data_IF_636545281686
#
_entry.id   IF_636545281686
#
_cell.length_a   1.000
_cell.length_b   1.000
_cell.length_c   1.000
_cell.angle_alpha   90.00
_cell.angle_beta   90.00
_cell.angle_gamma   90.00
#
_symmetry.space_group_name_H-M   'P 1'
#
loop_
_entity.id
_entity.type
_entity.pdbx_description
1 polymer ?
#
# COMPACT_ATOMS: atom_id res chain seq x y z
N UNK A 1 1.21 2.38 11.05
CA UNK A 1 1.48 1.73 9.80
C UNK A 1 1.84 3.12 9.28
N UNK A 2 2.89 3.47 8.54
CA UNK A 2 3.46 4.31 7.83
C UNK A 2 3.43 4.18 6.31
N UNK A 3 3.58 4.78 5.55
CA UNK A 3 3.93 4.73 4.10
C UNK A 3 4.80 5.94 3.48
N UNK A 4 5.60 5.39 2.66
CA UNK A 4 6.07 6.77 1.62
C UNK A 4 5.86 6.65 0.16
N UNK A 5 5.52 8.13 -0.09
CA UNK A 5 4.96 8.20 -1.82
C UNK A 5 6.10 8.82 -2.16
N UNK A 6 6.12 8.67 -3.43
CA UNK A 6 6.85 9.62 -4.53
C UNK A 6 6.34 9.42 -6.01
N UNK A 7 6.54 10.34 -6.71
CA UNK A 7 6.20 10.80 -8.08
C UNK A 7 7.66 10.34 -8.82
N UNK A 8 7.59 9.22 -9.81
CA UNK A 8 9.23 9.27 -10.86
C UNK A 8 9.12 10.89 -11.83
N UNK A 9 10.09 11.03 -12.34
CA UNK A 9 10.78 12.34 -13.17
C UNK A 9 9.76 11.61 -14.24
N UNK A 10 9.33 12.83 -15.22
CA UNK A 10 8.65 12.53 -16.69
C UNK A 10 9.17 11.72 -17.10
N UNK A 11 10.82 12.19 -17.34
CA UNK A 11 11.66 11.07 -18.01
C UNK A 11 11.62 9.33 -17.89
N UNK A 12 10.86 9.16 -16.62
CA UNK A 12 11.33 7.81 -16.09
C UNK A 12 9.30 7.50 -15.96
N UNK A 13 8.69 8.02 -17.05
CA UNK A 13 7.58 7.19 -16.86
C UNK A 13 6.39 8.62 -16.14
N UNK A 14 7.08 9.34 -15.42
CA UNK A 14 5.93 9.80 -14.18
C UNK A 14 4.85 9.76 -13.72
N UNK A 15 4.96 7.83 -13.51
CA UNK A 15 3.95 7.80 -12.32
C UNK A 15 4.43 7.73 -10.63
N UNK A 16 3.20 7.79 -10.03
CA UNK A 16 3.41 7.81 -8.80
C UNK A 16 3.93 6.44 -8.49
N UNK A 17 4.88 5.97 -7.52
CA UNK A 17 5.25 4.61 -6.26
C UNK A 17 4.71 5.09 -4.89
N UNK A 18 3.81 4.06 -4.41
CA UNK A 18 3.65 3.98 -3.08
C UNK A 18 4.39 2.72 -2.22
N UNK A 19 5.56 3.10 -1.10
CA UNK A 19 5.82 2.40 -0.56
C UNK A 19 7.54 3.11 -0.29
N UNK A 20 8.23 1.99 0.71
CA UNK A 20 7.87 0.98 1.04
C UNK A 20 7.13 1.58 2.48
N UNK A 21 6.52 0.12 3.37
CA UNK A 21 5.33 0.81 4.28
C UNK A 21 5.80 0.35 5.49
N UNK A 22 6.00 0.68 6.32
CA UNK A 22 6.96 0.37 7.51
C UNK A 22 5.84 0.62 9.36
N UNK A 23 6.50 0.22 10.38
CA UNK A 23 5.63 1.01 11.39
C UNK A 23 4.25 -0.27 11.28
N UNK A 24 4.56 -1.48 11.91
CA UNK A 24 4.03 -2.67 12.10
C UNK A 24 3.77 -3.10 13.37
N UNK A 25 4.37 -2.50 14.51
CA UNK A 25 4.27 -2.73 16.03
C UNK A 25 2.64 -2.63 16.63
N UNK A 26 1.53 -1.95 16.01
CA UNK A 26 0.36 -1.91 16.14
C UNK A 26 -0.41 -2.57 15.15
N UNK A 27 0.12 -3.66 15.00
CA UNK A 27 -1.04 -4.68 13.64
C UNK A 27 -0.82 -5.73 14.63
N UNK A 28 -1.63 -6.52 13.52
CA UNK A 28 -1.97 -8.32 13.83
C UNK A 28 -3.03 -8.37 15.28
N UNK A 29 -3.79 -7.51 15.46
CA UNK A 29 -4.69 -7.60 16.57
C UNK A 29 -4.30 -7.51 17.72
N UNK A 30 -3.42 -6.60 18.22
CA UNK A 30 -2.60 -6.36 19.22
C UNK A 30 -3.63 -5.25 19.99
N UNK A 31 -4.05 -4.38 19.43
CA UNK A 31 -4.67 -2.73 19.68
C UNK A 31 -6.57 -3.24 19.41
N UNK A 32 -6.88 -2.45 20.35
CA UNK A 32 -8.40 -1.72 20.00
C UNK A 32 -8.17 -0.69 19.03
N UNK A 33 -7.15 0.25 18.91
CA UNK A 33 -7.71 1.11 17.98
C UNK A 33 -7.63 0.78 16.71
N UNK A 34 -9.06 1.67 16.20
CA UNK A 34 -9.47 1.18 15.24
C UNK A 34 -10.28 -0.03 15.16
N UNK A 35 -10.43 -0.75 15.48
CA UNK A 35 -10.79 -2.16 15.61
C UNK A 35 -9.52 -3.09 14.87
N UNK A 36 -8.56 -2.88 15.12
CA UNK A 36 -7.28 -3.51 15.12
C UNK A 36 -7.60 -5.10 15.53
N UNK A 37 -8.34 -5.44 16.22
CA UNK A 37 -8.59 -6.54 17.05
C UNK A 37 -9.07 -7.41 16.60
N UNK A 38 -10.25 -7.08 15.59
CA UNK A 38 -11.03 -7.11 14.68
C UNK A 38 -10.61 -7.98 13.49
N UNK A 39 -10.45 -8.90 12.80
CA UNK A 39 -9.90 -10.03 11.49
C UNK A 39 -10.71 -9.57 10.42
N UNK A 40 -12.02 -8.91 10.80
CA UNK A 40 -12.80 -8.54 9.49
C UNK A 40 -12.63 -7.54 8.67
N UNK A 41 -13.40 -6.96 7.95
CA UNK A 41 -13.46 -5.42 7.37
C UNK A 41 -12.72 -4.95 6.45
N UNK A 42 -12.37 -3.64 6.52
CA UNK A 42 -11.71 -3.05 5.52
C UNK A 42 -10.84 -1.35 6.24
N UNK A 43 -9.63 -1.77 6.31
CA UNK A 43 -9.33 -0.12 7.29
C UNK A 43 -9.37 1.01 6.44
N UNK A 44 -9.30 0.74 5.39
CA UNK A 44 -9.37 1.84 3.93
C UNK A 44 -10.90 2.89 4.51
N UNK A 45 -11.92 2.13 4.47
CA UNK A 45 -12.96 2.69 5.12
C UNK A 45 -13.22 3.53 6.13
N UNK A 46 -12.02 3.83 7.26
CA UNK A 46 -12.18 4.47 8.10
C UNK A 46 -13.52 4.67 8.64
N UNK A 47 -14.80 3.36 8.46
CA UNK A 47 -16.19 3.47 9.56
C UNK A 47 -16.23 2.29 10.60
N UNK A 48 -14.78 2.37 11.11
CA UNK A 48 -14.79 1.38 12.93
C UNK A 48 -14.48 3.10 13.78
N UNK A 49 -14.74 2.24 15.18
CA UNK A 49 -14.58 3.09 16.44
C UNK A 49 -13.36 3.47 16.31
N UNK A 50 -12.81 4.80 17.13
CA UNK A 50 -11.66 4.96 17.37
C UNK A 50 -10.30 4.73 16.60
N UNK A 51 -10.80 5.04 14.97
CA UNK A 51 -9.79 5.87 14.04
C UNK A 51 -10.22 7.13 13.74
N UNK A 52 -10.09 8.02 14.83
CA UNK A 52 -11.06 9.48 15.01
C UNK A 52 -9.41 10.15 14.74
N UNK A 53 -7.94 9.80 14.94
CA UNK A 53 -6.64 10.31 14.92
C UNK A 53 -6.08 9.30 13.57
N UNK A 54 -6.98 9.04 12.62
CA UNK A 54 -6.31 8.41 11.50
C UNK A 54 -7.18 8.94 10.13
N UNK A 55 -7.47 10.24 9.96
CA UNK A 55 -8.29 10.57 8.74
C UNK A 55 -7.58 11.59 8.26
N UNK A 56 -6.30 10.75 7.59
CA UNK A 56 -5.23 10.78 6.45
C UNK A 56 -5.50 9.58 5.61
N UNK A 57 -6.14 8.69 5.97
CA UNK A 57 -6.10 7.26 4.86
C UNK A 57 -6.48 7.60 3.63
N UNK A 58 -5.64 7.70 2.01
CA UNK A 58 -5.69 8.30 1.23
C UNK A 58 -6.65 7.68 0.41
N UNK A 59 -7.78 8.90 0.17
CA UNK A 59 -8.86 8.67 -0.88
C UNK A 59 -8.45 7.81 -2.07
N UNK A 60 -7.44 7.98 -2.09
CA UNK A 60 -7.79 6.96 -3.13
C UNK A 60 -7.73 5.71 -3.29
N UNK A 61 -7.47 5.46 -2.05
CA UNK A 61 -8.03 3.53 -1.60
C UNK A 61 -9.52 3.34 -2.25
N UNK A 62 -10.03 3.87 -1.73
CA UNK A 62 -12.03 4.11 -1.95
C UNK A 62 -12.04 4.42 -3.34
N UNK A 63 -11.38 5.05 -3.89
CA UNK A 63 -11.41 5.37 -5.50
C UNK A 63 -11.01 4.04 -6.37
N UNK A 64 -9.59 3.23 -6.14
CA UNK A 64 -9.06 2.46 -6.91
C UNK A 64 -10.15 1.17 -6.71
N UNK A 65 -10.87 0.93 -5.27
CA UNK A 65 -11.58 0.18 -5.08
C UNK A 65 -12.88 0.13 -5.78
N UNK A 66 -13.48 1.24 -6.29
CA UNK A 66 -14.14 1.02 -7.18
C UNK A 66 -13.92 0.80 -8.67
N UNK A 67 -13.00 0.73 -9.05
CA UNK A 67 -12.58 0.38 -10.20
C UNK A 67 -12.47 -1.33 -10.56
N UNK A 68 -12.77 -1.91 -11.26
CA UNK A 68 -13.00 -3.43 -11.93
C UNK A 68 -11.50 -3.75 -12.60
N UNK A 69 -10.89 -2.72 -12.89
CA UNK A 69 -10.02 -3.42 -13.64
C UNK A 69 -8.68 -3.21 -11.89
N UNK A 70 -9.00 -2.65 -10.95
CA UNK A 70 -7.89 -2.53 -9.75
C UNK A 70 -8.57 -3.55 -8.78
N UNK A 71 -9.53 -4.04 -8.73
CA UNK A 71 -10.78 -5.37 -7.77
C UNK A 71 -9.94 -6.69 -8.81
N UNK A 72 -9.53 -6.85 -9.57
CA UNK A 72 -9.25 -7.64 -10.36
C UNK A 72 -7.69 -8.17 -10.57
N UNK A 73 -7.37 -7.02 -10.48
CA UNK A 73 -5.74 -6.97 -10.51
C UNK A 73 -5.35 -7.57 -8.85
N UNK A 74 -6.34 -6.84 -7.94
CA UNK A 74 -5.84 -7.36 -6.82
C UNK A 74 -6.34 -8.44 -6.13
N UNK A 75 -7.22 -9.06 -6.98
CA UNK A 75 -7.60 -11.08 -6.63
C UNK A 75 -6.67 -11.43 -7.24
N UNK A 76 -5.82 -11.63 -8.87
CA UNK A 76 -4.77 -12.20 -8.78
C UNK A 76 -3.83 -11.93 -8.42
N UNK A 77 -3.85 -10.96 -7.70
CA UNK A 77 -1.95 -10.98 -6.84
C UNK A 77 -2.53 -11.70 -5.33
N UNK A 78 -3.50 -11.83 -4.89
CA UNK A 78 -3.88 -12.16 -3.51
C UNK A 78 -3.39 -13.19 -3.95
N UNK A 79 -4.51 -14.39 -4.99
CA UNK A 79 -4.49 -15.19 -5.17
C UNK A 79 -2.53 -16.09 -5.40
N UNK A 80 -2.12 -15.16 -6.02
CA UNK A 80 -0.60 -15.29 -6.30
C UNK A 80 -0.12 -15.44 -4.70
N UNK A 81 -0.07 -14.79 -3.70
CA UNK A 81 0.51 -14.33 -2.95
C UNK A 81 0.07 -15.69 -1.47
N UNK A 82 -1.27 -16.21 -1.52
CA UNK A 82 -1.49 -17.26 -1.11
C UNK A 82 -1.38 -18.28 -1.68
N UNK A 83 -0.80 -18.87 -3.01
CA UNK A 83 -0.23 -19.94 -3.16
C UNK A 83 1.41 -19.98 -2.48
N UNK A 84 1.95 -19.19 -2.13
CA UNK A 84 3.16 -18.78 -1.72
C UNK A 84 3.43 -18.40 -0.33
N UNK A 85 3.98 -17.65 -0.24
CA UNK A 85 4.63 -17.19 1.03
C UNK A 85 3.76 -16.08 1.86
N UNK A 86 2.39 -16.33 1.53
CA UNK A 86 1.23 -15.97 2.46
C UNK A 86 0.71 -16.61 2.50
N UNK A 87 0.77 -17.96 2.54
CA UNK A 87 0.07 -19.30 2.51
C UNK A 87 0.32 -19.56 4.24
N UNK A 88 -1.14 -19.64 4.58
CA UNK A 88 -0.79 -20.06 6.76
C UNK A 88 0.33 -20.47 7.12
N UNK A 89 0.90 -21.91 6.15
CA UNK A 89 2.05 -22.89 6.64
C UNK A 89 3.00 -21.76 6.95
N UNK A 90 3.11 -21.04 5.80
CA UNK A 90 4.67 -20.40 5.25
C UNK A 90 4.81 -19.16 6.13
N UNK A 91 3.77 -18.70 6.76
CA UNK A 91 4.01 -17.87 7.79
C UNK A 91 4.40 -18.38 9.40
N UNK A 92 3.47 -19.31 9.53
CA UNK A 92 3.37 -20.03 10.96
C UNK A 92 4.89 -20.57 10.73
N UNK A 93 5.19 -21.07 9.71
CA UNK A 93 6.92 -21.41 9.93
C UNK A 93 7.84 -20.38 10.29
N UNK A 94 7.23 -19.55 9.52
CA UNK A 94 8.22 -17.51 9.35
C UNK A 94 8.27 -17.49 11.13
N UNK A 95 6.74 -17.39 11.91
CA UNK A 95 6.74 -17.26 13.23
C UNK A 95 7.90 -18.16 14.00
N UNK A 96 7.51 -19.44 14.07
CA UNK A 96 8.29 -20.82 14.28
C UNK A 96 9.66 -20.50 14.36
N UNK A 97 9.83 -19.99 12.86
CA UNK A 97 11.48 -20.10 12.88
C UNK A 97 12.37 -18.61 13.79
N UNK A 98 11.57 -17.68 13.50
CA UNK A 98 11.97 -16.16 14.30
C UNK A 98 12.17 -16.35 16.21
N UNK A 99 10.87 -16.42 16.32
CA UNK A 99 10.62 -17.29 17.43
C UNK A 99 11.65 -18.17 18.18
N UNK A 100 12.34 -19.30 17.20
CA UNK A 100 13.14 -19.88 18.03
C UNK A 100 14.44 -19.04 17.76
N UNK A 101 15.09 -18.25 16.85
CA UNK A 101 15.90 -17.63 16.98
C UNK A 101 16.59 -16.70 18.02
N UNK A 102 14.81 -16.15 18.13
CA UNK A 102 15.25 -14.93 19.09
C UNK A 102 15.21 -15.77 20.54
N UNK A 103 15.28 -17.13 20.79
CA UNK A 103 14.70 -17.24 22.27
C UNK A 103 15.93 -16.92 23.50
N UNK A 104 16.51 -17.06 23.70
CA UNK A 104 17.74 -16.05 24.35
C UNK A 104 17.47 -14.92 24.63
N UNK A 105 17.30 -13.92 23.29
CA UNK A 105 17.29 -12.67 23.20
C UNK A 105 15.90 -12.46 24.06
N UNK A 106 14.67 -13.06 24.18
CA UNK A 106 13.84 -12.92 25.01
C UNK A 106 13.33 -13.29 25.80
N UNK A 107 14.64 -14.41 26.72
CA UNK A 107 14.40 -14.95 28.10
C UNK A 107 15.16 -13.77 28.95
N UNK A 108 16.47 -13.64 27.88
CA UNK A 108 16.85 -11.61 28.61
C UNK A 108 16.18 -10.25 28.44
N UNK A 109 15.15 -10.23 27.66
CA UNK A 109 14.40 -9.05 27.91
C UNK A 109 13.36 -9.53 29.05
N UNK A 110 12.68 -10.36 29.01
CA UNK A 110 11.55 -10.24 30.18
C UNK A 110 12.11 -11.01 31.17
N UNK A 111 13.53 -11.17 31.93
CA UNK A 111 14.10 -11.16 33.07
C UNK A 111 14.23 -9.58 33.36
N UNK A 112 14.36 -8.68 32.48
CA UNK A 112 15.04 -7.34 32.70
C UNK A 112 13.53 -6.52 32.70
N UNK A 113 12.86 -6.95 31.90
CA UNK A 113 11.46 -6.25 31.97
C UNK A 113 10.03 -7.24 31.90
N UNK A 114 9.91 -7.15 33.46
CA UNK A 114 8.41 -8.67 33.54
C UNK A 114 7.50 -7.82 33.69
N UNK A 115 7.19 -7.60 31.99
CA UNK A 115 6.16 -6.93 31.81
C UNK A 115 4.82 -8.00 31.29
N UNK A 116 4.93 -9.43 30.96
CA UNK A 116 4.13 -10.11 30.39
C UNK A 116 2.89 -10.56 30.87
N UNK A 117 1.81 -10.12 30.39
CA UNK A 117 0.59 -10.58 31.21
C UNK A 117 0.01 -9.35 31.66
N UNK A 118 0.70 -8.14 31.49
CA UNK A 118 0.43 -7.14 32.15
C UNK A 118 -0.36 -6.19 30.46
N UNK A 119 -0.95 -5.30 30.85
CA UNK A 119 -1.44 -4.44 29.94
C UNK A 119 -0.76 -3.16 29.90
N UNK A 120 -0.14 -2.89 28.74
CA UNK A 120 1.00 -1.90 28.45
C UNK A 120 -0.30 -0.48 28.11
N UNK A 121 -0.86 -0.76 27.30
CA UNK A 121 -1.60 0.19 26.36
C UNK A 121 -2.91 0.01 26.09
N UNK A 122 -3.46 -0.55 25.02
CA UNK A 122 -4.87 -0.89 24.56
C UNK A 122 -5.06 -2.10 23.86
N UNK A 123 -5.03 -3.36 24.45
CA UNK A 123 -4.62 -4.25 23.69
C UNK A 123 -5.74 -4.94 24.13
N UNK A 124 -6.69 -5.50 23.27
CA UNK A 124 -7.79 -6.38 23.51
C UNK A 124 -7.86 -7.39 24.35
N UNK A 125 -8.99 -7.54 25.32
CA UNK A 125 -8.85 -8.64 26.43
C UNK A 125 -9.51 -10.02 25.95
N UNK A 126 -8.50 -11.18 26.38
CA UNK A 126 -7.63 -11.32 27.51
C UNK A 126 -6.34 -11.11 26.76
N UNK A 127 -5.86 -10.24 27.70
CA UNK A 127 -4.12 -9.73 27.58
C UNK A 127 -3.65 -11.57 28.43
N UNK A 128 -2.38 -12.11 26.41
CA UNK A 128 -2.02 -13.68 27.18
C UNK A 128 -0.76 -13.20 28.11
N UNK A 129 -0.83 -14.54 29.00
CA UNK A 129 0.18 -14.83 30.19
C UNK A 129 1.31 -14.98 30.28
N UNK A 130 1.27 -15.60 28.68
CA UNK A 130 3.28 -15.95 28.27
C UNK A 130 3.23 -15.69 26.83
N UNK A 131 4.53 -15.93 26.62
CA UNK A 131 5.37 -15.42 25.48
C UNK A 131 4.54 -16.44 24.31
N UNK A 132 4.02 -17.96 24.76
CA UNK A 132 3.87 -19.11 24.36
C UNK A 132 2.15 -18.54 23.43
N UNK A 133 1.52 -18.01 24.77
CA UNK A 133 -0.04 -17.35 24.12
C UNK A 133 0.09 -16.30 23.63
N UNK A 134 1.02 -15.24 23.44
CA UNK A 134 0.98 -14.12 21.96
C UNK A 134 1.49 -15.13 20.88
N UNK A 135 1.98 -15.70 20.64
CA UNK A 135 2.43 -16.32 19.86
C UNK A 135 0.79 -17.27 19.29
N UNK A 136 0.05 -17.59 20.01
CA UNK A 136 -0.97 -18.67 19.84
C UNK A 136 -2.23 -17.31 19.19
N UNK A 137 -2.00 -16.04 19.81
CA UNK A 137 -3.04 -15.16 19.38
C UNK A 137 -2.63 -14.54 17.95
N UNK A 138 -1.40 -14.06 18.15
CA UNK A 138 -1.07 -13.31 16.85
C UNK A 138 -1.10 -14.60 15.83
N UNK A 139 -1.22 -15.78 16.01
CA UNK A 139 -1.40 -16.95 14.76
C UNK A 139 -2.54 -17.26 14.48
N UNK A 140 -3.80 -17.32 15.01
CA UNK A 140 -5.15 -17.42 15.31
C UNK A 140 -5.63 -16.13 14.95
N UNK A 141 -5.27 -14.79 15.60
CA UNK A 141 -5.86 -13.37 14.46
C UNK A 141 -5.69 -13.39 12.80
N UNK A 142 -4.25 -13.73 12.53
CA UNK A 142 -3.70 -13.72 11.02
C UNK A 142 -4.25 -14.97 10.49
N UNK A 143 -4.86 -15.92 11.12
CA UNK A 143 -5.26 -17.07 10.33
C UNK A 143 -7.04 -16.81 9.96
N UNK A 144 -7.83 -16.37 10.90
CA UNK A 144 -8.84 -15.45 10.88
C UNK A 144 -9.28 -14.32 9.86
N UNK A 145 -7.86 -13.88 10.08
CA UNK A 145 -7.58 -12.57 8.54
C UNK A 145 -7.42 -13.16 7.00
N UNK A 146 -6.56 -14.14 7.01
CA UNK A 146 -6.29 -14.85 5.92
C UNK A 146 -7.90 -15.37 5.77
N UNK A 147 -8.91 -16.08 6.21
CA UNK A 147 -9.91 -16.33 6.03
C UNK A 147 -10.94 -15.67 5.36
N UNK A 148 -10.76 -14.30 6.14
CA UNK A 148 -11.92 -13.55 6.14
C UNK A 148 -11.20 -12.60 4.39
N UNK A 149 -10.35 -12.51 4.66
CA UNK A 149 -10.17 -11.72 3.12
C UNK A 149 -10.15 -12.77 1.63
N UNK A 150 -9.89 -13.89 2.23
CA UNK A 150 -10.11 -15.43 1.26
C UNK A 150 -11.68 -15.22 0.60
N UNK A 151 -12.31 -14.83 1.44
CA UNK A 151 -13.92 -15.03 1.69
C UNK A 151 -14.28 -13.75 0.86
N UNK A 152 -13.41 -12.31 1.17
CA UNK A 152 -13.98 -11.23 0.85
C UNK A 152 -13.37 -10.49 -0.25
N UNK A 153 -12.29 -10.43 -0.84
CA UNK A 153 -11.52 -9.94 -1.80
C UNK A 153 -12.07 -9.86 -2.86
N UNK A 154 -12.61 -8.47 -3.87
CA UNK A 154 -13.18 -8.02 -4.56
C UNK A 154 -12.50 -8.48 -6.10
N UNK A 155 -13.02 -8.96 -6.83
CA UNK A 155 -12.61 -9.05 -8.35
C UNK A 155 -12.90 -10.17 -8.82
N UNK A 156 -12.51 -10.56 -10.09
CA UNK A 156 -12.21 -11.93 -10.50
C UNK A 156 -11.09 -12.08 -11.60
N UNK A 157 -9.71 -13.27 -10.91
CA UNK A 157 -8.96 -13.02 -11.84
C UNK A 157 -8.98 -13.92 -13.35
N UNK A 158 -10.26 -13.97 -13.81
CA UNK A 158 -10.21 -14.52 -15.18
C UNK A 158 -10.77 -13.14 -15.65
N UNK A 159 -11.03 -11.92 -15.88
CA UNK A 159 -11.04 -10.86 -16.51
C UNK A 159 -9.97 -9.96 -15.98
N UNK A 160 -8.77 -10.21 -15.29
CA UNK A 160 -7.34 -9.57 -14.85
C UNK A 160 -7.11 -8.91 -16.23
N UNK A 161 -6.96 -7.81 -16.77
CA UNK A 161 -6.33 -7.37 -17.95
C UNK A 161 -5.30 -6.53 -17.59
N UNK A 162 -3.75 -7.38 -18.00
CA UNK A 162 -2.73 -7.15 -17.68
C UNK A 162 -1.76 -6.26 -18.54
N UNK A 163 -2.55 -5.51 -19.78
CA UNK A 163 -2.10 -4.13 -20.03
C UNK A 163 -3.14 -3.34 -20.01
N UNK A 164 -3.16 -2.11 -19.83
CA UNK A 164 -3.70 -1.21 -20.07
C UNK A 164 -3.35 -0.50 -21.13
N UNK A 165 -3.38 -0.26 -22.37
CA UNK A 165 -2.71 0.76 -23.43
C UNK A 165 -3.05 1.79 -22.70
N UNK A 166 -2.01 2.90 -21.92
CA UNK A 166 -2.08 4.33 -21.77
C UNK A 166 -2.69 4.72 -22.68
N UNK A 167 -3.70 5.22 -23.50
CA UNK A 167 -3.88 6.33 -24.50
C UNK A 167 -3.07 7.43 -23.59
N UNK A 168 -1.80 7.55 -24.53
CA UNK A 168 -0.70 8.93 -24.79
C UNK A 168 -1.81 9.53 -25.90
N UNK A 169 -3.03 10.55 -25.40
CA UNK A 169 -3.59 11.42 -25.79
C UNK A 169 -2.33 12.29 -26.61
N UNK A 170 -2.26 11.31 -28.18
CA UNK A 170 -1.16 12.13 -28.90
C UNK A 170 -1.44 13.33 -29.13
N UNK A 171 -0.90 14.12 -28.28
CA UNK A 171 -0.70 15.71 -27.98
C UNK A 171 -1.03 16.43 -29.17
N UNK A 172 -1.77 16.90 -29.85
CA UNK A 172 -1.65 17.29 -31.42
C UNK A 172 -0.52 18.63 -31.04
N UNK A 173 0.37 19.05 -31.93
CA UNK A 173 1.03 20.73 -31.64
C UNK A 173 0.02 21.19 -31.92
N UNK A 174 -0.48 22.60 -31.23
CA UNK A 174 -1.82 23.37 -31.99
C UNK A 174 -0.80 25.10 -32.63
N UNK A 175 0.36 25.39 -32.05
CA UNK A 175 0.96 26.35 -32.35
C UNK A 175 2.56 26.55 -31.65
N UNK A 176 3.29 26.84 -32.38
CA UNK A 176 4.70 27.37 -32.08
C UNK A 176 4.71 28.88 -32.16
N UNK A 177 5.24 29.36 -30.52
CA UNK A 177 5.29 30.65 -30.81
C UNK A 177 6.59 31.16 -29.73
N UNK A 178 6.74 31.60 -30.08
CA UNK A 178 8.36 32.77 -29.82
C UNK A 178 7.76 32.80 -28.50
N UNK A 179 9.09 33.19 -27.14
CA UNK A 179 8.94 33.60 -25.86
C UNK A 179 8.05 34.58 -25.51
N UNK A 180 7.72 35.33 -26.62
CA UNK A 180 6.44 36.77 -26.41
C UNK A 180 5.24 36.10 -26.88
N UNK A 181 5.26 34.93 -27.16
CA UNK A 181 4.17 34.65 -27.79
C UNK A 181 2.99 34.73 -28.99
N UNK A 182 4.16 35.59 -29.92
CA UNK A 182 4.14 35.46 -31.46
C UNK A 182 4.00 34.17 -32.16
N UNK A 183 2.78 33.99 -32.95
CA UNK A 183 3.15 32.83 -33.46
C UNK A 183 4.51 32.52 -34.94
N UNK A 184 5.40 31.42 -34.88
CA UNK A 184 6.69 31.45 -35.04
C UNK A 184 6.86 29.78 -36.04
N UNK A 185 7.54 29.99 -37.31
CA UNK A 185 8.21 28.23 -37.11
C UNK A 185 9.02 27.92 -36.44
N UNK A 186 9.34 27.00 -36.10
CA UNK A 186 10.42 26.32 -35.66
C UNK A 186 11.86 26.54 -36.20
N UNK A 187 12.96 27.24 -35.30
CA UNK A 187 14.17 27.52 -35.74
C UNK A 187 15.27 27.00 -34.87
N UNK A 188 16.43 26.80 -35.40
CA UNK A 188 17.58 26.31 -34.74
C UNK A 188 18.15 27.34 -34.59
N UNK A 189 18.86 26.63 -33.03
CA UNK A 189 19.75 27.48 -31.78
C UNK A 189 18.78 29.08 -31.31
N UNK A 190 17.20 28.80 -31.59
CA UNK A 190 16.35 29.89 -30.88
C UNK A 190 15.27 29.02 -29.81
N UNK A 191 15.34 29.62 -28.82
CA UNK A 191 13.85 29.14 -28.11
C UNK A 191 12.79 29.37 -28.43
N UNK A 192 12.05 28.34 -28.43
CA UNK A 192 10.46 28.40 -28.85
C UNK A 192 9.05 27.84 -27.89
N UNK A 193 8.44 28.16 -27.78
CA UNK A 193 6.88 27.41 -27.04
C UNK A 193 6.12 26.69 -27.99
N UNK A 194 5.85 25.12 -28.07
CA UNK A 194 5.38 24.70 -28.53
C UNK A 194 3.96 24.52 -27.58
N UNK A 195 2.61 24.74 -27.94
CA UNK A 195 1.36 24.89 -27.28
C UNK A 195 0.54 23.50 -27.93
N UNK A 196 -0.15 22.46 -26.76
CA UNK A 196 -0.66 21.83 -27.37
C UNK A 196 -2.57 21.97 -27.28
N UNK A 197 -3.24 20.69 -27.80
CA UNK A 197 -4.58 20.55 -27.98
C UNK A 197 -5.43 20.38 -26.43
N UNK A 198 -4.40 19.57 -25.65
CA UNK A 198 -4.84 19.18 -24.41
C UNK A 198 -4.23 20.49 -23.38
N UNK A 199 -3.85 21.63 -23.85
CA UNK A 199 -3.04 23.10 -23.38
C UNK A 199 -2.14 22.97 -22.21
N UNK A 200 -1.15 21.91 -22.70
CA UNK A 200 -0.10 22.03 -22.02
C UNK A 200 1.19 22.53 -22.87
N UNK A 201 2.16 23.02 -22.33
CA UNK A 201 3.00 23.81 -23.39
C UNK A 201 4.32 23.52 -22.64
N UNK A 202 5.56 23.47 -23.93
CA UNK A 202 6.97 22.97 -23.87
C UNK A 202 7.79 23.69 -24.49
N UNK A 203 8.24 24.27 -23.59
CA UNK A 203 9.88 24.77 -24.32
C UNK A 203 10.77 24.51 -24.80
N UNK A 204 11.08 24.85 -26.20
CA UNK A 204 12.40 23.62 -26.95
C UNK A 204 13.52 24.89 -27.26
N UNK A 205 14.41 24.10 -27.24
CA UNK A 205 15.46 25.02 -28.25
C UNK A 205 16.35 23.25 -29.02
N UNK A 206 16.00 24.24 -30.33
CA UNK A 206 17.04 23.04 -31.09
C UNK A 206 18.46 23.59 -31.61
N UNK A 207 19.20 22.73 -31.52
CA UNK A 207 20.44 23.32 -31.77
C UNK A 207 21.48 22.47 -33.04
N UNK A 208 22.31 22.92 -33.84
CA UNK A 208 22.25 22.31 -34.99
C UNK A 208 23.56 21.04 -34.66
#
# INVERSE_FOLDING_TARGET
>A
MSSYLHKDRDKNGGKLNAGPIWDFDQTYGVSLVCSNDDPSGWTYLQNQSDCEDLMSMPMWWQSMMQDTIFQNRLKCRWDDFRNTFLHKDSIFYWIKSDTTLISDAKSRNFTKWPHIGQQIWIEPSPIPQSYAEEIIALKSWIANRLDWLDLNMPGNCEYDITSIEEQANKKELLIVTDILGKKNKVKVNIPFIEIYDDNSFKKTILFD
#
